data_IF_789370591785
#
_entry.id   IF_789370591785
#
_cell.length_a   1.000
_cell.length_b   1.000
_cell.length_c   1.000
_cell.angle_alpha   90.00
_cell.angle_beta   90.00
_cell.angle_gamma   90.00
#
_symmetry.space_group_name_H-M   'P 1'
#
loop_
_entity.id
_entity.type
_entity.pdbx_description
1 polymer ?
#
# COMPACT_ATOMS: atom_id res chain seq x y z
N UNK A 1 33.01 2.24 -47.68
CA UNK A 1 32.62 1.00 -47.42
C UNK A 1 32.70 0.69 -46.20
N UNK A 2 32.11 0.72 -45.16
CA UNK A 2 32.95 -0.20 -43.81
C UNK A 2 33.46 -1.84 -43.79
N UNK A 3 34.48 -2.10 -43.65
CA UNK A 3 34.71 -3.14 -43.00
C UNK A 3 34.23 -3.74 -42.61
N UNK A 4 34.64 -5.59 -42.83
CA UNK A 4 33.94 -6.29 -42.47
C UNK A 4 33.98 -6.59 -40.71
N UNK A 5 35.27 -6.00 -40.26
CA UNK A 5 35.91 -5.80 -38.63
C UNK A 5 35.04 -4.36 -38.17
N UNK A 6 34.94 -3.54 -38.97
CA UNK A 6 34.60 -1.94 -37.98
C UNK A 6 32.95 -2.34 -38.35
N UNK A 7 32.42 -3.13 -38.68
CA UNK A 7 30.59 -3.56 -38.81
C UNK A 7 30.78 -4.50 -37.22
N UNK A 8 31.65 -5.44 -37.15
CA UNK A 8 31.59 -6.19 -36.05
C UNK A 8 31.74 -5.78 -34.56
N UNK A 9 33.07 -4.54 -34.72
CA UNK A 9 33.07 -3.64 -33.67
C UNK A 9 31.83 -2.77 -33.38
N UNK A 10 31.40 -2.28 -34.47
CA UNK A 10 29.90 -1.58 -34.47
C UNK A 10 28.97 -2.49 -33.81
N UNK A 11 28.92 -3.79 -33.96
CA UNK A 11 27.78 -4.78 -32.99
C UNK A 11 27.72 -4.66 -32.00
N UNK A 12 29.43 -5.07 -31.38
CA UNK A 12 29.75 -5.03 -30.21
C UNK A 12 29.38 -3.98 -29.17
N UNK A 13 29.62 -2.79 -29.90
CA UNK A 13 29.65 -1.21 -29.22
C UNK A 13 27.91 -1.05 -28.84
N UNK A 14 27.11 -1.28 -29.91
CA UNK A 14 25.59 -1.37 -29.62
C UNK A 14 24.94 -2.35 -28.80
N UNK A 15 25.20 -3.57 -28.48
CA UNK A 15 25.37 -4.73 -28.00
C UNK A 15 25.87 -4.40 -26.32
N UNK A 16 27.34 -3.83 -25.98
CA UNK A 16 26.75 -3.75 -25.14
C UNK A 16 26.06 -2.04 -24.79
N UNK A 17 26.09 -1.33 -25.36
CA UNK A 17 24.85 0.11 -24.77
C UNK A 17 23.33 -0.59 -24.88
N UNK A 18 23.15 -1.40 -25.08
CA UNK A 18 22.11 -2.27 -25.61
C UNK A 18 21.80 -2.58 -23.56
N UNK A 19 22.77 -3.33 -23.53
CA UNK A 19 22.80 -4.40 -22.05
C UNK A 19 22.88 -3.14 -20.79
N UNK A 20 23.42 -2.07 -21.01
CA UNK A 20 24.01 -1.00 -20.08
C UNK A 20 22.19 -0.42 -20.32
N UNK A 21 21.64 0.13 -21.09
CA UNK A 21 20.15 0.65 -20.98
C UNK A 21 19.29 -0.50 -20.40
N UNK A 22 19.69 -1.54 -21.00
CA UNK A 22 18.31 -2.72 -20.61
C UNK A 22 18.40 -2.45 -18.90
N UNK A 23 19.75 -2.86 -18.42
CA UNK A 23 20.04 -2.46 -16.54
C UNK A 23 19.13 -1.48 -16.41
N UNK A 24 20.00 -0.24 -17.03
CA UNK A 24 18.88 1.39 -16.12
C UNK A 24 17.47 1.13 -16.52
N UNK A 25 16.74 0.52 -17.18
CA UNK A 25 15.48 0.44 -16.99
C UNK A 25 15.19 -0.19 -16.23
N UNK A 26 15.70 -1.79 -15.83
CA UNK A 26 14.83 -2.67 -14.95
C UNK A 26 15.35 -1.68 -13.80
N UNK A 27 15.79 -1.17 -13.45
CA UNK A 27 16.65 -0.29 -11.98
C UNK A 27 15.83 0.77 -12.19
N UNK A 28 15.53 1.40 -12.82
CA UNK A 28 14.03 2.77 -12.76
C UNK A 28 12.63 1.96 -12.48
N UNK A 29 12.44 1.02 -13.16
CA UNK A 29 11.13 -0.07 -12.73
C UNK A 29 11.35 0.04 -10.96
N UNK A 30 12.33 -0.69 -10.96
CA UNK A 30 12.49 -1.17 -9.50
C UNK A 30 12.14 0.06 -8.47
N UNK A 31 13.05 1.60 -8.82
CA UNK A 31 13.03 2.71 -8.44
C UNK A 31 11.85 3.06 -7.72
N UNK A 32 11.09 3.07 -8.92
CA UNK A 32 9.43 3.61 -9.39
C UNK A 32 8.84 2.43 -8.69
N UNK A 33 9.02 1.22 -8.59
CA UNK A 33 8.13 0.48 -7.67
C UNK A 33 8.10 0.52 -6.22
N UNK A 34 9.28 0.92 -5.75
CA UNK A 34 9.54 1.03 -4.43
C UNK A 34 9.45 2.79 -3.87
N UNK A 35 9.15 3.66 -4.55
CA UNK A 35 8.81 5.06 -4.65
C UNK A 35 7.53 5.02 -4.22
N UNK A 36 6.61 3.96 -5.32
CA UNK A 36 5.45 4.13 -5.36
C UNK A 36 4.68 3.57 -3.94
N UNK A 37 5.21 2.07 -3.67
CA UNK A 37 5.23 1.16 -2.26
C UNK A 37 5.25 2.42 -0.74
N UNK A 38 6.26 3.04 -0.67
CA UNK A 38 6.72 4.06 -0.31
C UNK A 38 5.56 5.39 0.28
N UNK A 39 5.66 5.99 -0.81
CA UNK A 39 4.18 6.78 -1.07
C UNK A 39 2.74 6.53 -1.08
N UNK A 40 2.49 5.55 -1.28
CA UNK A 40 1.22 5.33 -1.09
C UNK A 40 0.86 4.46 0.33
N UNK A 41 1.58 4.39 1.01
CA UNK A 41 1.79 3.10 2.22
C UNK A 41 1.49 4.75 3.21
N UNK A 42 2.87 5.77 2.94
CA UNK A 42 2.50 6.94 3.82
C UNK A 42 1.13 7.58 3.43
N UNK A 43 0.37 7.69 2.29
CA UNK A 43 -0.78 8.47 2.22
C UNK A 43 -2.04 7.90 2.72
N UNK A 44 -1.72 6.78 1.84
CA UNK A 44 -2.97 5.25 2.56
C UNK A 44 -4.37 6.37 2.79
N UNK A 45 -4.41 6.83 3.81
CA UNK A 45 -4.96 7.50 5.27
C UNK A 45 -5.44 8.95 4.72
N UNK A 46 -4.61 9.62 4.37
CA UNK A 46 -4.81 11.17 4.02
C UNK A 46 -5.66 11.24 2.73
N UNK A 47 -5.33 10.18 1.77
CA UNK A 47 -5.56 10.18 0.13
C UNK A 47 -4.36 10.96 -0.50
N UNK A 48 -4.01 10.45 -1.68
CA UNK A 48 -3.62 11.07 -2.71
C UNK A 48 -3.40 10.76 -3.94
N UNK A 49 -2.93 11.48 -4.99
CA UNK A 49 -3.66 11.22 -6.22
C UNK A 49 -4.08 10.68 -6.78
N UNK A 50 -3.83 9.54 -6.79
CA UNK A 50 -3.87 7.84 -7.05
C UNK A 50 -5.12 8.03 -6.51
N UNK A 51 -5.47 7.88 -5.13
CA UNK A 51 -6.67 7.24 -4.10
C UNK A 51 -7.80 7.85 -4.22
N UNK A 52 -7.38 9.18 -4.16
CA UNK A 52 -8.53 10.24 -4.18
C UNK A 52 -8.79 10.32 -2.59
N UNK A 53 -8.99 12.14 -2.49
CA UNK A 53 -9.35 12.15 -1.24
C UNK A 53 -10.51 11.78 -0.46
N UNK A 54 -11.48 10.43 -0.85
CA UNK A 54 -12.76 10.56 -0.25
C UNK A 54 -13.91 11.10 -0.99
N UNK A 55 -14.72 11.38 -0.23
CA UNK A 55 -16.22 12.27 -0.89
C UNK A 55 -15.59 13.74 -0.93
N UNK A 56 -16.19 13.97 -2.26
CA UNK A 56 -16.36 15.63 -2.84
C UNK A 56 -16.69 16.48 -1.00
N UNK A 57 -17.42 16.26 -0.20
CA UNK A 57 -17.79 17.31 0.63
C UNK A 57 -16.97 17.16 1.81
N UNK A 58 -16.33 16.15 1.63
CA UNK A 58 -15.02 16.06 2.67
C UNK A 58 -13.69 16.50 2.44
N UNK A 59 -13.50 16.23 0.95
CA UNK A 59 -12.38 16.11 0.37
C UNK A 59 -11.42 17.14 0.81
N UNK A 60 -11.97 18.95 1.00
CA UNK A 60 -11.26 19.71 1.07
C UNK A 60 -10.44 19.59 2.45
N UNK A 61 -11.48 19.38 2.94
CA UNK A 61 -10.92 19.25 4.47
C UNK A 61 -9.45 17.94 4.03
N UNK A 62 -10.14 17.18 4.23
CA UNK A 62 -9.11 15.67 4.05
C UNK A 62 -7.62 16.76 3.28
N UNK A 63 -7.90 17.10 2.50
CA UNK A 63 -6.63 17.70 2.07
C UNK A 63 -6.02 18.94 2.66
N UNK A 64 -6.72 19.37 3.41
CA UNK A 64 -5.96 20.84 4.34
C UNK A 64 -5.18 20.00 5.47
N UNK A 65 -6.40 18.68 5.75
CA UNK A 65 -5.57 18.21 7.32
C UNK A 65 -4.59 16.97 6.74
N UNK A 66 -4.03 16.69 5.32
CA UNK A 66 -3.21 16.18 5.37
C UNK A 66 -2.19 16.26 5.75
N UNK A 67 -1.47 17.34 5.76
CA UNK A 67 -0.16 17.46 6.61
C UNK A 67 -0.24 17.91 7.99
N UNK A 68 -1.42 17.73 8.27
CA UNK A 68 -1.26 17.73 10.20
C UNK A 68 -0.92 16.23 10.05
N UNK A 69 -1.89 15.23 9.76
CA UNK A 69 -1.52 13.88 9.56
C UNK A 69 -0.27 13.19 9.71
N UNK A 70 -0.15 14.12 8.81
CA UNK A 70 1.49 13.13 8.16
C UNK A 70 2.41 13.62 9.19
N UNK A 71 2.50 15.05 10.09
CA UNK A 71 3.10 15.53 11.09
C UNK A 71 2.62 14.52 12.27
N UNK A 72 1.82 14.29 12.50
CA UNK A 72 0.52 13.16 14.14
C UNK A 72 2.29 12.07 13.94
N UNK A 73 1.95 11.32 12.50
CA UNK A 73 2.35 10.17 12.19
C UNK A 73 3.49 9.82 12.79
N UNK A 74 4.34 10.79 11.61
CA UNK A 74 6.17 10.84 12.12
C UNK A 74 6.72 11.29 13.93
N UNK A 75 5.79 12.04 14.37
CA UNK A 75 5.85 11.83 15.62
C UNK A 75 5.87 11.26 16.81
N UNK A 76 4.61 9.65 16.62
CA UNK A 76 4.80 8.39 16.36
C UNK A 76 5.56 7.79 16.10
N UNK A 77 5.91 7.88 15.19
CA UNK A 77 6.76 6.86 14.91
C UNK A 77 8.09 7.30 15.08
N UNK A 78 8.63 8.57 15.39
CA UNK A 78 9.86 9.11 15.67
C UNK A 78 9.32 8.59 17.15
N UNK A 79 8.61 7.95 18.10
CA UNK A 79 8.00 8.21 19.74
C UNK A 79 8.37 6.55 19.53
N UNK A 80 7.95 5.67 18.65
CA UNK A 80 7.81 3.66 18.97
C UNK A 80 9.58 4.03 19.09
N UNK A 81 10.32 4.49 17.65
CA UNK A 81 11.54 4.44 17.53
C UNK A 81 12.74 4.72 19.01
N UNK A 82 12.72 6.04 19.26
CA UNK A 82 13.31 6.29 20.67
C UNK A 82 12.51 5.21 21.65
N UNK A 83 11.25 4.35 22.07
CA UNK A 83 10.97 3.73 22.62
C UNK A 83 11.63 2.30 22.77
N UNK A 84 12.63 1.71 21.46
CA UNK A 84 13.67 0.66 21.64
C UNK A 84 12.50 -0.55 21.34
N UNK A 85 11.44 -0.77 20.75
CA UNK A 85 10.66 -1.76 20.26
C UNK A 85 11.09 -1.75 19.07
N UNK A 86 12.34 -3.24 19.07
CA UNK A 86 13.21 -2.93 17.44
C UNK A 86 11.80 -3.31 16.82
N UNK A 87 11.64 -2.31 15.70
CA UNK A 87 11.19 -1.95 14.49
C UNK A 87 12.05 -3.82 13.49
N UNK A 88 11.43 -4.83 13.54
CA UNK A 88 11.46 -6.35 13.00
C UNK A 88 10.46 -5.10 11.95
N UNK A 89 10.65 -5.53 10.27
CA UNK A 89 10.56 -4.67 8.97
C UNK A 89 9.89 -3.54 9.55
N UNK A 90 11.00 -2.35 9.37
CA UNK A 90 9.68 -0.85 9.64
C UNK A 90 9.14 -0.55 8.70
N UNK A 91 7.53 -1.15 8.76
CA UNK A 91 6.48 -0.97 7.87
C UNK A 91 5.75 -1.84 9.45
N UNK A 92 4.67 -0.97 9.87
CA UNK A 92 3.15 -1.56 10.25
C UNK A 92 2.86 -2.55 9.51
N UNK A 93 2.46 -3.40 10.05
CA UNK A 93 2.34 -4.69 8.64
C UNK A 93 0.91 -4.23 8.33
N UNK A 94 0.42 -3.79 7.37
CA UNK A 94 -1.03 -3.28 7.02
C UNK A 94 -1.38 -4.40 6.79
N UNK A 95 -2.93 -4.08 7.64
CA UNK A 95 -4.25 -4.99 7.04
C UNK A 95 -3.97 -5.23 5.45
N UNK A 96 -4.75 -6.47 5.30
CA UNK A 96 -4.95 -7.14 4.20
C UNK A 96 -5.98 -6.37 3.06
N UNK A 97 -6.78 -5.26 3.73
CA UNK A 97 -7.41 -4.32 2.83
C UNK A 97 -6.51 -3.21 2.61
N UNK A 98 -5.96 -2.65 3.88
CA UNK A 98 -5.10 -1.60 3.28
C UNK A 98 -3.58 -1.94 2.21
N UNK A 99 -3.06 -3.26 2.42
CA UNK A 99 -2.34 -3.86 1.28
C UNK A 99 -2.82 -3.93 0.05
N UNK A 100 -3.69 -4.61 0.10
CA UNK A 100 -4.96 -4.19 -1.45
C UNK A 100 -4.98 -3.09 -1.60
N UNK A 101 -5.60 -2.34 -1.20
CA UNK A 101 -5.83 -0.64 -1.69
C UNK A 101 -3.99 -0.46 -2.53
N UNK A 102 -3.13 -0.30 -1.18
CA UNK A 102 -2.11 0.03 -2.14
C UNK A 102 -1.41 -0.63 -3.29
N UNK A 103 -1.87 -1.70 -3.49
CA UNK A 103 -1.44 -2.55 -4.55
C UNK A 103 -2.36 -2.13 -5.74
N UNK A 104 -3.72 -2.23 -5.51
CA UNK A 104 -4.72 -1.30 -6.57
C UNK A 104 -4.31 0.02 -7.47
N UNK A 105 -3.45 0.44 -6.53
CA UNK A 105 -3.33 2.24 -6.88
C UNK A 105 -1.64 2.50 -7.14
N UNK A 106 -0.55 1.34 -7.64
CA UNK A 106 -0.06 1.23 -8.18
C UNK A 106 0.70 1.72 -9.92
N UNK A 107 -0.52 2.60 -10.21
CA UNK A 107 -0.88 3.09 -11.53
C UNK A 107 0.40 2.77 -12.05
N UNK A 108 1.40 3.90 -11.69
CA UNK A 108 2.40 4.02 -12.76
C UNK A 108 3.13 2.62 -12.94
N UNK A 109 3.75 1.56 -11.82
CA UNK A 109 4.06 0.30 -11.89
C UNK A 109 3.34 -0.39 -12.97
N UNK A 110 2.30 -0.36 -12.70
CA UNK A 110 1.31 -1.32 -13.52
C UNK A 110 1.49 -0.74 -15.29
N UNK A 111 1.84 0.33 -15.71
CA UNK A 111 1.87 0.57 -17.05
C UNK A 111 2.87 -0.02 -17.68
N UNK A 112 4.13 -0.94 -17.12
CA UNK A 112 4.79 -1.62 -17.42
C UNK A 112 4.98 -3.18 -17.16
N UNK A 113 5.04 -3.93 -18.43
CA UNK A 113 4.77 -5.48 -18.37
C UNK A 113 5.96 -5.98 -17.66
N UNK A 114 6.90 -5.10 -17.88
CA UNK A 114 8.19 -5.60 -17.20
C UNK A 114 8.74 -4.87 -15.73
N UNK A 115 7.27 -4.96 -15.12
CA UNK A 115 7.73 -3.99 -13.63
C UNK A 115 7.68 -4.52 -12.53
N UNK A 116 8.33 -5.26 -11.56
CA UNK A 116 8.06 -6.21 -10.50
C UNK A 116 6.46 -6.44 -10.08
N UNK A 117 5.94 -5.67 -10.30
CA UNK A 117 4.46 -5.17 -9.66
C UNK A 117 3.76 -5.97 -11.10
N UNK A 118 3.78 -6.73 -11.70
CA UNK A 118 2.87 -7.55 -12.48
C UNK A 118 2.48 -8.82 -11.85
N UNK A 119 3.36 -9.87 -10.83
CA UNK A 119 2.93 -10.13 -10.29
C UNK A 119 1.68 -10.30 -9.59
N UNK A 120 1.70 -9.12 -8.63
CA UNK A 120 0.78 -8.71 -7.53
C UNK A 120 -0.10 -8.58 -8.37
N UNK A 121 -0.18 -7.39 -9.82
CA UNK A 121 -1.71 -7.18 -10.84
C UNK A 121 -2.72 -8.42 -10.89
N UNK A 122 -2.07 -9.40 -11.71
CA UNK A 122 -2.12 -10.94 -11.91
C UNK A 122 -3.02 -11.28 -11.05
N UNK A 123 -2.75 -11.21 -9.29
CA UNK A 123 -3.46 -11.69 -8.55
C UNK A 123 -4.47 -10.89 -7.53
N UNK A 124 -4.66 -9.48 -7.97
CA UNK A 124 -5.50 -8.39 -7.39
C UNK A 124 -6.94 -8.87 -7.10
N UNK A 125 -7.40 -8.83 -8.08
CA UNK A 125 -9.07 -9.21 -8.31
C UNK A 125 -9.63 -11.24 -7.50
N UNK A 126 -8.13 -11.68 -7.22
CA UNK A 126 -8.70 -12.60 -6.38
C UNK A 126 -8.43 -12.72 -5.33
N UNK A 127 -7.16 -11.36 -4.60
CA UNK A 127 -7.27 -11.18 -3.37
C UNK A 127 -8.22 -10.62 -2.94
N UNK A 128 -8.92 -9.16 -3.80
CA UNK A 128 -10.05 -8.37 -3.37
C UNK A 128 -11.49 -9.58 -3.25
N UNK A 129 -11.88 -10.67 -4.04
CA UNK A 129 -12.79 -11.48 -4.06
C UNK A 129 -12.70 -12.15 -2.58
N UNK A 130 -11.17 -12.86 -2.62
CA UNK A 130 -10.73 -13.35 -0.80
C UNK A 130 -11.55 -12.65 0.07
N UNK A 131 -11.22 -11.82 -0.01
CA UNK A 131 -11.20 -10.80 1.27
C UNK A 131 -13.00 -10.52 1.45
N UNK A 132 -13.77 -9.83 0.95
CA UNK A 132 -14.93 -9.68 0.18
C UNK A 132 -15.93 -10.85 1.12
N UNK A 133 -15.56 -12.36 0.49
CA UNK A 133 -16.06 -13.62 0.94
C UNK A 133 -15.47 -13.70 2.40
N UNK A 134 -14.34 -13.41 3.13
CA UNK A 134 -14.17 -13.07 4.53
C UNK A 134 -14.63 -12.28 5.07
N UNK A 135 -15.16 -11.29 4.56
CA UNK A 135 -15.51 -10.10 5.30
C UNK A 135 -17.54 -10.72 5.38
N UNK A 136 -17.89 -11.57 4.12
CA UNK A 136 -18.83 -11.93 4.16
C UNK A 136 -19.27 -13.23 5.54
N UNK A 137 -18.29 -13.77 5.67
CA UNK A 137 -18.41 -15.31 6.49
C UNK A 137 -18.54 -14.47 7.68
N UNK A 138 -17.68 -13.76 7.69
CA UNK A 138 -17.68 -12.57 9.41
C UNK A 138 -19.04 -12.17 9.90
N UNK A 139 -20.00 -11.19 8.71
CA UNK A 139 -21.25 -11.00 8.88
C UNK A 139 -21.96 -12.16 9.26
N UNK A 140 -22.08 -13.29 8.77
CA UNK A 140 -23.11 -14.06 8.77
C UNK A 140 -22.73 -15.35 10.61
N UNK A 141 -21.40 -15.12 11.14
CA UNK A 141 -21.59 -15.73 11.93
C UNK A 141 -22.16 -14.64 13.06
N UNK A 142 -23.31 -15.23 14.05
CA UNK A 142 -23.70 -15.00 14.86
C UNK A 142 -22.66 -14.75 16.13
N UNK A 143 -22.49 -13.32 16.56
CA UNK A 143 -21.96 -12.97 17.81
C UNK A 143 -22.66 -14.00 18.64
N UNK A 144 -22.12 -15.02 19.93
CA UNK A 144 -22.42 -15.09 20.80
C UNK A 144 -22.75 -14.24 22.10
N UNK A 145 -24.07 -14.35 21.85
CA UNK A 145 -24.99 -13.23 23.04
C UNK A 145 -24.81 -13.14 24.04
N UNK A 146 -23.48 -12.33 24.24
CA UNK A 146 -23.29 -11.70 25.99
C UNK A 146 -24.67 -12.13 26.40
N UNK A 147 -25.02 -12.58 27.26
CA UNK A 147 -26.20 -12.80 28.11
C UNK A 147 -26.27 -11.56 29.06
N UNK A 148 -27.42 -10.60 28.52
CA UNK A 148 -28.00 -9.48 29.77
C UNK A 148 -28.55 -9.71 30.84
N UNK A 149 -27.95 -10.50 31.73
CA UNK A 149 -28.01 -10.55 32.76
C UNK A 149 -28.97 -9.08 33.82
N UNK A 150 -29.82 -9.25 33.33
CA UNK A 150 -30.91 -8.03 34.02
C UNK A 150 -31.24 -8.51 35.47
N UNK A 151 -30.78 -8.23 36.33
CA UNK A 151 -31.28 -8.02 37.49
C UNK A 151 -31.94 -7.03 37.73
N UNK A 152 -32.92 -6.89 37.70
CA UNK A 152 -33.75 -5.89 38.54
C UNK A 152 -34.61 -6.85 39.99
N UNK A 153 -34.02 -6.33 40.70
CA UNK A 153 -35.20 -6.03 42.09
C UNK A 153 -34.54 -5.34 43.10
N UNK A 154 -35.79 -4.11 43.40
CA UNK A 154 -36.35 -3.75 44.40
C UNK A 154 -35.24 -2.70 45.21
N UNK A 155 -35.95 -1.02 44.84
CA UNK A 155 -36.07 -0.31 46.24
C UNK A 155 -36.80 -0.92 47.65
N UNK A 156 -36.58 -0.88 48.68
CA UNK A 156 -36.95 -0.70 49.80
C UNK A 156 -36.75 0.52 50.66
N UNK A 157 -37.53 1.26 50.83
CA UNK A 157 -37.66 2.67 51.70
C UNK A 157 -38.96 1.55 52.44
N UNK A 158 -38.36 1.60 53.82
CA UNK A 158 -39.10 1.86 54.78
C UNK A 158 -38.70 2.05 56.18
N UNK A 159 -38.98 3.10 57.18
CA UNK A 159 -38.69 3.17 58.56
C UNK A 159 -36.89 4.03 58.86
#
# INVERSE_FOLDING_TARGET
MPSAKDLDAMLRALQAKAQDEERDWVEQGRKLYEFEEKFLRETLLEGNVLTGWGEPRTAPVRFRNAGVRKRKRERQEAAAERAGKSAGPSTPTLSAEEQLKVDRHRLASYSSVHSPAEPLHATLEERGRKLVQARNKRLKKPQPAATAAATDTATAAAK
#
